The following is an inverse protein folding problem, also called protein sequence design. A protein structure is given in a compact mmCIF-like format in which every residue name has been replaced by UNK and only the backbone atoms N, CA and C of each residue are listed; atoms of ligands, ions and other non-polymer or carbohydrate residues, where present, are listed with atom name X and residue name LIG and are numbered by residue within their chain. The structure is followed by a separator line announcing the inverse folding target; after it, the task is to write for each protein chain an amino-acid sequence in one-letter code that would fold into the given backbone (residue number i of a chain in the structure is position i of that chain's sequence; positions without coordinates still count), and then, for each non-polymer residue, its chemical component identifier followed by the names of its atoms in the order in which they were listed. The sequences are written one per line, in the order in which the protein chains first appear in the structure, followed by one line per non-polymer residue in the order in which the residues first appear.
data_IF_490569065623
#
_entry.id   IF_490569065623
#
_cell.length_a   1.000
_cell.length_b   1.000
_cell.length_c   1.000
_cell.angle_alpha   90.00
_cell.angle_beta   90.00
_cell.angle_gamma   90.00
#
_symmetry.space_group_name_H-M   'P 1'
#
loop_
_entity.id
_entity.type
_entity.pdbx_description
1 polymer ?
#
# COMPACT_ATOMS: atom_id res chain seq x y z
N UNK A 1 1.77 7.93 -8.27
CA UNK A 1 2.32 6.91 -7.86
C UNK A 1 2.59 6.83 -6.50
N UNK A 2 2.01 5.83 -6.11
CA UNK A 2 2.54 5.47 -4.38
C UNK A 2 3.41 4.46 -4.54
N UNK A 3 4.64 4.92 -3.84
CA UNK A 3 5.56 3.89 -3.01
C UNK A 3 5.44 3.40 -2.30
N UNK A 4 6.40 2.23 -1.91
CA UNK A 4 6.36 1.57 -0.71
C UNK A 4 4.85 1.15 -0.02
N UNK A 5 4.18 0.78 -1.10
CA UNK A 5 2.62 0.61 -0.97
C UNK A 5 2.09 -1.23 -0.15
N UNK A 6 3.54 -1.13 0.76
CA UNK A 6 3.62 -2.40 1.88
C UNK A 6 2.84 -2.22 3.04
N UNK A 7 2.41 -3.64 4.01
CA UNK A 7 1.83 -3.23 5.22
C UNK A 7 2.74 -3.06 6.21
N UNK A 8 2.35 -2.15 7.38
CA UNK A 8 2.82 -1.57 8.06
C UNK A 8 3.59 -0.47 7.56
N UNK A 9 3.58 0.48 6.26
CA UNK A 9 3.75 1.48 5.58
C UNK A 9 2.68 2.35 5.47
N UNK A 10 1.50 1.57 5.06
CA UNK A 10 0.36 1.61 4.30
C UNK A 10 -0.75 0.86 4.61
N UNK A 11 -1.28 1.13 5.70
CA UNK A 11 -1.37 2.29 7.40
C UNK A 11 0.06 2.07 7.46
N UNK A 12 0.82 3.04 8.45
CA UNK A 12 2.07 3.23 9.06
C UNK A 12 1.75 2.12 10.33
N UNK A 13 2.62 1.40 10.65
CA UNK A 13 2.49 0.84 12.20
C UNK A 13 2.02 2.02 13.56
N UNK A 14 2.46 3.42 13.34
CA UNK A 14 2.29 4.15 14.13
C UNK A 14 0.69 4.37 14.35
N UNK A 15 -0.07 4.00 13.14
CA UNK A 15 -1.32 4.53 13.32
C UNK A 15 -2.52 2.91 14.23
N UNK A 16 -2.54 3.84 15.32
CA UNK A 16 -2.98 2.77 16.40
C UNK A 16 -4.23 3.12 16.18
N UNK A 17 -4.87 4.03 16.36
CA UNK A 17 -6.38 4.48 16.38
C UNK A 17 -7.25 4.52 15.30
N UNK A 18 -8.47 4.32 15.61
CA UNK A 18 -9.63 3.99 14.48
C UNK A 18 -9.03 5.55 13.61
N UNK A 19 -8.85 6.43 14.64
CA UNK A 19 -9.33 7.96 13.51
C UNK A 19 -7.83 8.02 13.13
N UNK A 20 -6.98 7.54 13.63
CA UNK A 20 -5.17 7.55 12.21
C UNK A 20 -5.78 6.76 11.37
N UNK A 21 -5.97 5.86 11.24
CA UNK A 21 -6.21 4.77 10.46
C UNK A 21 -7.01 5.43 9.09
N UNK A 22 -8.14 5.84 9.47
CA UNK A 22 -8.63 6.86 8.71
C UNK A 22 -8.57 7.89 7.99
N UNK A 23 -7.39 8.80 8.41
CA UNK A 23 -6.70 9.75 7.89
C UNK A 23 -5.60 9.13 7.30
N UNK A 24 -4.30 7.85 7.80
CA UNK A 24 -3.89 7.33 6.69
C UNK A 24 -4.79 6.95 4.75
N UNK A 25 -5.99 6.41 5.76
CA UNK A 25 -6.74 5.92 4.74
C UNK A 25 -7.22 6.85 3.44
N UNK A 26 -7.54 8.23 4.06
CA UNK A 26 -7.68 9.34 3.08
C UNK A 26 -6.55 9.74 2.98
N UNK A 27 -5.56 10.18 3.44
CA UNK A 27 -4.06 10.54 2.64
C UNK A 27 -3.49 9.82 1.41
N UNK A 28 -4.19 8.41 1.28
CA UNK A 28 -3.07 7.23 0.22
C UNK A 28 -4.91 7.28 -0.58
N UNK A 29 -5.96 7.83 -0.38
CA UNK A 29 -6.78 8.20 -1.46
C UNK A 29 -6.39 9.37 -2.10
N UNK A 30 -5.99 10.26 -1.52
CA UNK A 30 -5.60 11.75 -2.02
C UNK A 30 -4.71 11.11 -3.15
N UNK A 31 -3.91 10.71 -2.23
CA UNK A 31 -2.24 9.93 -3.56
C UNK A 31 -2.91 9.69 -4.92
N UNK A 32 -4.11 8.69 -4.41
CA UNK A 32 -4.33 7.90 -5.98
C UNK A 32 -5.18 8.84 -6.57
N UNK A 33 -5.84 9.81 -6.17
CA UNK A 33 -6.82 10.75 -7.14
C UNK A 33 -5.70 11.98 -7.83
N UNK A 34 -4.73 12.44 -7.19
CA UNK A 34 -3.57 13.23 -8.05
C UNK A 34 -3.15 12.71 -8.88
N UNK A 35 -3.11 11.41 -9.32
CA UNK A 35 -2.69 10.54 -10.50
C UNK A 35 -3.60 11.06 -11.71
N UNK A 36 -3.53 11.50 -12.87
CA UNK A 36 -4.29 12.27 -14.14
C UNK A 36 -4.23 11.27 -14.99
N UNK A 37 -3.48 10.60 -15.12
CA UNK A 37 -3.04 9.56 -16.20
C UNK A 37 -3.03 8.08 -16.57
N UNK A 38 -2.21 7.94 -15.26
CA UNK A 38 -1.52 6.44 -14.94
C UNK A 38 -1.22 6.66 -13.06
N UNK A 39 -1.45 5.49 -12.19
CA UNK A 39 -1.24 5.78 -11.26
C UNK A 39 -0.54 4.53 -11.37
N UNK A 40 0.40 4.25 -10.75
CA UNK A 40 1.98 3.37 -10.45
C UNK A 40 1.77 2.84 -8.73
N UNK A 41 1.79 1.61 -8.71
CA UNK A 41 1.85 1.32 -7.15
C UNK A 41 3.09 0.59 -7.08
N UNK A 42 3.92 0.65 -6.24
CA UNK A 42 5.38 -0.14 -5.66
C UNK A 42 5.12 -0.73 -4.90
N UNK A 43 5.56 -1.91 -5.00
CA UNK A 43 5.27 -3.21 -3.59
C UNK A 43 6.81 -3.92 -3.84
N UNK A 44 7.12 -4.00 -2.46
CA UNK A 44 8.73 -4.58 -2.64
C UNK A 44 8.53 -5.72 -1.41
N UNK A 45 8.80 -6.55 -2.32
CA UNK A 45 8.63 -7.99 -1.91
C UNK A 45 9.83 -7.84 -0.91
N UNK A 46 10.78 -7.47 0.24
CA UNK A 46 11.68 -7.49 1.17
C UNK A 46 11.93 -5.76 1.45
N UNK A 47 11.82 -5.41 2.48
CA UNK A 47 12.68 -4.52 2.92
C UNK A 47 13.52 -4.61 4.33
N UNK A 48 14.69 -3.86 3.94
CA UNK A 48 15.97 -4.15 4.79
C UNK A 48 15.96 -5.87 5.26
N UNK A 49 15.81 -6.62 4.33
CA UNK A 49 15.85 -8.01 4.53
C UNK A 49 14.91 -8.90 5.01
N UNK A 50 13.45 -8.49 5.53
CA UNK A 50 12.36 -8.72 5.93
C UNK A 50 11.34 -8.60 4.70
N UNK A 51 10.91 -10.23 4.70
CA UNK A 51 9.57 -10.04 4.07
C UNK A 51 8.74 -8.91 3.80
N UNK A 52 7.87 -8.22 2.85
CA UNK A 52 6.74 -7.85 3.15
C UNK A 52 5.62 -8.05 2.37
N UNK A 53 4.57 -7.63 2.47
CA UNK A 53 3.03 -7.92 2.25
C UNK A 53 2.44 -6.79 1.61
N UNK A 54 2.10 -6.81 0.10
CA UNK A 54 1.23 -5.40 -0.40
C UNK A 54 0.05 -5.02 0.95
N UNK A 55 0.27 -3.49 0.37
CA UNK A 55 -0.23 -2.87 1.31
C UNK A 55 -2.14 -3.58 1.29
N UNK A 56 -3.06 -3.54 2.32
CA UNK A 56 -4.15 -3.96 2.85
C UNK A 56 -4.87 -3.06 1.69
N UNK A 57 -5.19 -2.07 1.64
CA UNK A 57 -5.68 -0.82 0.83
C UNK A 57 -5.53 -1.20 -0.31
N UNK A 58 -4.42 -1.72 -1.04
CA UNK A 58 -4.81 -2.65 -2.58
C UNK A 58 -5.30 -3.84 -2.71
N UNK A 59 -6.01 -4.37 -1.93
CA UNK A 59 -6.62 -5.38 -1.81
C UNK A 59 -8.25 -5.18 -1.35
N UNK A 60 -8.45 -3.80 -1.01
CA UNK A 60 -9.76 -3.54 -1.21
C UNK A 60 -10.20 -2.44 -2.56
N UNK A 61 -9.19 -2.64 -3.76
CA UNK A 61 -9.76 -2.28 -4.51
C UNK A 61 -10.30 -2.90 -5.75
N UNK A 62 -9.95 -4.42 -5.68
CA UNK A 62 -10.21 -5.33 -6.53
C UNK A 62 -9.59 -5.65 -7.55
N UNK A 63 -7.71 -4.72 -7.34
CA UNK A 63 -7.18 -5.23 -7.83
C UNK A 63 -6.46 -6.72 -8.20
N UNK A 64 -6.50 -6.97 -9.28
CA UNK A 64 -5.54 -8.65 -9.79
C UNK A 64 -3.64 -8.36 -9.06
N UNK A 65 -3.62 -8.61 -7.80
CA UNK A 65 -2.51 -8.47 -7.40
C UNK A 65 -1.47 -9.78 -8.44
N UNK A 66 -0.57 -9.56 -9.46
CA UNK A 66 -0.70 -11.03 -9.50
C UNK A 66 1.08 -11.52 -8.74
N UNK A 67 0.41 -12.60 -8.71
CA UNK A 67 0.74 -13.75 -7.62
C UNK A 67 1.77 -14.46 -7.82
N UNK A 68 2.67 -13.68 -8.49
CA UNK A 68 4.40 -13.56 -8.65
C UNK A 68 5.41 -13.29 -7.38
N UNK A 69 4.88 -12.79 -6.53
CA UNK A 69 5.34 -12.05 -4.97
C UNK A 69 5.87 -13.68 -4.04
N UNK A 70 5.36 -14.47 -4.84
CA UNK A 70 5.72 -15.77 -3.40
C UNK A 70 6.49 -17.25 -4.12
N UNK A 71 7.30 -16.55 -5.34
CA UNK A 71 8.36 -17.45 -6.15
C UNK A 71 9.55 -17.15 -5.84
N UNK A 72 10.24 -17.87 -4.68
CA UNK A 72 11.58 -18.04 -4.27
C UNK A 72 11.88 -18.02 -2.66
#
# INVERSE_FOLDING_TARGET
MVLDANNGIWPSKLATSENDLEQERRLFYVAMTRARRYLYFIVNDSIIGEKCSPSPYLAEMGLSIPATMHLR
#
